data_IF_289727826156
#
_entry.id   IF_289727826156
#
_cell.length_a   1.000
_cell.length_b   1.000
_cell.length_c   1.000
_cell.angle_alpha   90.00
_cell.angle_beta   90.00
_cell.angle_gamma   90.00
#
_symmetry.space_group_name_H-M   'P 1'
#
loop_
_entity.id
_entity.type
_entity.pdbx_description
1 polymer ?
#
# COMPACT_ATOMS: atom_id res chain seq x y z
N UNK A 1 15.60 24.57 27.35
CA UNK A 1 16.16 25.19 26.12
C UNK A 1 17.62 24.69 25.39
N UNK A 2 17.93 23.39 25.13
CA UNK A 2 19.31 23.32 24.28
C UNK A 2 19.83 22.03 23.77
N UNK A 3 18.88 21.46 23.69
CA UNK A 3 19.06 19.73 23.22
C UNK A 3 18.40 19.50 21.43
N UNK A 4 18.06 20.70 20.76
CA UNK A 4 18.32 20.91 19.19
C UNK A 4 18.83 21.15 18.45
N UNK A 5 20.31 20.40 18.98
CA UNK A 5 21.63 20.39 17.79
C UNK A 5 22.12 19.30 17.53
N UNK A 6 21.13 17.96 17.86
CA UNK A 6 21.94 17.24 17.00
C UNK A 6 21.09 17.34 15.66
N UNK A 7 22.16 16.94 14.01
CA UNK A 7 21.30 17.18 12.95
C UNK A 7 21.01 15.71 12.57
N UNK A 8 20.22 15.42 12.88
CA UNK A 8 18.90 14.15 12.59
C UNK A 8 19.08 14.05 10.88
N UNK A 9 19.46 14.85 9.98
CA UNK A 9 19.23 15.01 8.40
C UNK A 9 19.27 13.80 7.62
N UNK A 10 20.61 12.83 8.33
CA UNK A 10 21.30 11.67 7.28
C UNK A 10 20.37 10.32 8.00
N UNK A 11 19.29 10.41 9.27
CA UNK A 11 18.61 9.94 9.45
C UNK A 11 17.26 9.67 8.53
N UNK A 12 16.60 11.31 8.47
CA UNK A 12 15.60 11.50 7.30
C UNK A 12 16.18 11.17 5.93
N UNK A 13 17.13 11.16 5.70
CA UNK A 13 17.45 10.86 4.44
C UNK A 13 17.11 8.98 4.25
N UNK A 14 17.84 8.59 5.63
CA UNK A 14 17.73 6.60 5.49
C UNK A 14 16.23 6.20 5.75
N UNK A 15 15.29 7.54 6.44
CA UNK A 15 14.27 7.10 6.27
C UNK A 15 13.15 7.24 5.33
N UNK A 16 13.45 8.57 4.22
CA UNK A 16 13.24 8.60 3.19
C UNK A 16 13.31 7.28 2.57
N UNK A 17 14.89 7.14 2.11
CA UNK A 17 15.20 6.32 1.04
C UNK A 17 14.44 4.81 1.87
N UNK A 18 14.36 4.40 2.90
CA UNK A 18 13.30 3.05 3.08
C UNK A 18 12.06 3.16 2.82
N UNK A 19 11.52 4.57 2.52
CA UNK A 19 9.58 4.74 2.18
C UNK A 19 9.90 4.25 0.75
N UNK A 20 10.91 4.47 -0.47
CA UNK A 20 11.33 4.54 -1.65
C UNK A 20 11.70 3.01 -1.22
N UNK A 21 12.50 2.55 -0.81
CA UNK A 21 12.51 0.81 -1.01
C UNK A 21 11.16 0.38 -0.72
N UNK A 22 10.17 0.47 0.23
CA UNK A 22 9.10 0.00 0.64
C UNK A 22 7.77 0.31 -0.79
N UNK A 23 7.85 1.22 -1.30
CA UNK A 23 6.99 1.56 -1.87
C UNK A 23 7.19 0.63 -3.40
N UNK A 24 8.39 0.34 -3.83
CA UNK A 24 9.16 -0.02 -4.75
C UNK A 24 8.63 -1.47 -4.44
N UNK A 25 9.16 -2.29 -3.48
CA UNK A 25 8.94 -3.51 -3.25
C UNK A 25 7.49 -4.40 -3.19
N UNK A 26 6.48 -3.53 -2.60
CA UNK A 26 5.26 -3.92 -2.24
C UNK A 26 4.22 -3.42 -3.76
N UNK A 27 4.68 -3.26 -4.44
CA UNK A 27 3.92 -1.86 -5.30
C UNK A 27 4.53 -2.44 -6.58
N UNK A 28 5.22 -3.67 -6.70
CA UNK A 28 5.82 -4.24 -7.94
C UNK A 28 4.84 -5.48 -8.27
N UNK A 29 3.91 -5.86 -7.39
CA UNK A 29 2.90 -7.21 -7.22
C UNK A 29 2.36 -6.68 -8.29
N UNK A 30 1.38 -5.74 -8.88
CA UNK A 30 0.62 -5.41 -10.56
C UNK A 30 1.15 -6.13 -11.34
N UNK A 31 2.65 -5.84 -11.78
CA UNK A 31 3.34 -6.16 -12.33
C UNK A 31 3.92 -7.64 -12.68
N UNK A 32 3.91 -8.05 -11.48
CA UNK A 32 4.10 -9.74 -11.43
C UNK A 32 3.27 -10.57 -11.55
N UNK A 33 1.82 -10.09 -10.84
CA UNK A 33 0.72 -11.21 -11.07
C UNK A 33 0.70 -11.95 -12.23
N UNK A 34 0.86 -10.94 -13.94
CA UNK A 34 0.35 -12.02 -14.83
C UNK A 34 1.70 -12.73 -15.19
N UNK A 35 3.19 -12.98 -14.81
CA UNK A 35 4.22 -13.59 -14.27
C UNK A 35 4.21 -14.53 -13.60
N UNK A 36 3.35 -14.55 -12.47
CA UNK A 36 3.43 -15.61 -10.81
C UNK A 36 2.54 -16.75 -11.93
N UNK A 37 1.28 -16.25 -12.41
CA UNK A 37 0.31 -16.65 -13.06
C UNK A 37 1.16 -18.08 -14.51
N UNK A 38 1.82 -17.37 -15.05
CA UNK A 38 2.06 -18.06 -16.15
C UNK A 38 3.32 -19.15 -15.61
N UNK A 39 4.32 -18.64 -14.93
CA UNK A 39 5.47 -19.49 -14.61
C UNK A 39 4.84 -20.55 -13.55
N UNK A 40 3.91 -20.30 -12.64
CA UNK A 40 3.68 -21.02 -11.59
C UNK A 40 2.28 -21.99 -12.12
N UNK A 41 1.84 -21.93 -13.22
CA UNK A 41 0.75 -22.04 -13.88
C UNK A 41 -0.22 -22.37 -12.83
N UNK A 42 -0.91 -21.17 -12.11
CA UNK A 42 -1.57 -21.18 -11.15
C UNK A 42 -2.75 -20.46 -11.87
N UNK A 43 -3.75 -20.41 -10.57
CA UNK A 43 -4.95 -19.68 -11.43
C UNK A 43 -5.09 -17.98 -11.41
N UNK A 44 -5.85 -17.01 -11.81
CA UNK A 44 -5.18 -16.14 -11.26
C UNK A 44 -5.47 -15.80 -10.13
N UNK A 45 -6.67 -16.54 -9.36
CA UNK A 45 -7.03 -15.83 -8.01
C UNK A 45 -5.55 -16.17 -7.33
N UNK A 46 -5.30 -17.08 -7.42
CA UNK A 46 -3.69 -18.07 -6.61
C UNK A 46 -2.56 -16.84 -7.03
N UNK A 47 -2.34 -16.46 -8.11
CA UNK A 47 -1.47 -15.21 -8.30
C UNK A 47 -1.77 -13.95 -7.92
N UNK A 48 -2.50 -13.60 -7.39
CA UNK A 48 -2.85 -12.33 -6.77
C UNK A 48 -2.67 -12.22 -5.26
N UNK A 49 -3.12 -13.29 -4.94
CA UNK A 49 -3.15 -14.04 -3.45
C UNK A 49 -1.70 -13.87 -3.09
N UNK A 50 -0.74 -14.49 -3.67
CA UNK A 50 0.79 -14.52 -3.71
C UNK A 50 1.38 -13.32 -3.71
N UNK A 51 1.00 -12.44 -4.50
CA UNK A 51 1.36 -10.84 -4.73
C UNK A 51 0.94 -9.98 -3.46
N UNK A 52 -0.19 -10.18 -2.32
CA UNK A 52 -1.08 -9.99 -1.29
C UNK A 52 -0.76 -10.07 -0.62
N UNK A 53 -0.32 -11.35 -0.53
CA UNK A 53 0.42 -12.44 1.35
C UNK A 53 0.77 -11.04 2.65
N UNK A 54 1.94 -10.36 1.38
CA UNK A 54 2.53 -9.30 2.20
C UNK A 54 1.54 -8.26 3.14
N UNK A 55 0.16 -8.20 2.49
CA UNK A 55 -0.96 -7.35 3.24
C UNK A 55 -1.14 -8.17 5.13
N UNK A 56 -1.45 -9.78 5.12
CA UNK A 56 -1.21 -10.44 5.84
C UNK A 56 -0.35 -9.79 6.94
N UNK A 57 0.85 -10.52 6.13
CA UNK A 57 1.89 -10.22 7.74
C UNK A 57 1.89 -8.04 7.91
N UNK A 58 1.47 -7.97 7.34
CA UNK A 58 1.30 -6.26 8.14
C UNK A 58 0.54 -6.48 9.20
N UNK A 59 -0.99 -7.22 8.63
CA UNK A 59 -2.49 -7.13 9.86
C UNK A 59 -1.92 -7.43 11.06
N UNK A 60 -0.95 -8.79 10.69
CA UNK A 60 -0.89 -9.94 12.04
C UNK A 60 0.10 -8.91 13.19
N UNK A 61 1.13 -8.24 11.96
CA UNK A 61 2.67 -7.60 12.86
C UNK A 61 2.35 -6.21 13.30
N UNK A 62 1.77 -5.34 12.60
CA UNK A 62 1.59 -4.06 13.27
C UNK A 62 1.36 -3.75 14.16
N UNK A 63 0.69 -4.44 15.64
CA UNK A 63 0.26 -4.38 16.60
C UNK A 63 1.32 -4.94 17.82
N UNK A 64 1.86 -5.97 17.65
CA UNK A 64 3.56 -6.43 17.96
C UNK A 64 4.63 -5.39 17.93
N UNK A 65 4.59 -5.51 16.35
CA UNK A 65 6.10 -4.13 16.49
C UNK A 65 5.58 -2.90 17.36
N UNK A 66 4.81 -2.39 17.22
CA UNK A 66 3.85 -1.56 18.06
C UNK A 66 4.35 -1.48 19.83
N UNK A 67 4.45 -2.67 19.94
CA UNK A 67 4.60 -3.10 21.50
C UNK A 67 6.90 -3.39 21.50
N UNK A 68 7.13 -4.14 20.79
CA UNK A 68 8.21 -3.93 20.69
C UNK A 68 9.46 -2.50 20.39
N UNK A 69 8.60 -1.83 19.97
CA UNK A 69 9.23 -0.47 20.18
C UNK A 69 9.70 -0.04 21.51
N UNK A 70 8.14 0.26 21.59
CA UNK A 70 8.45 0.88 23.78
C UNK A 70 9.32 -0.38 24.18
N UNK A 71 9.46 -1.72 24.37
CA UNK A 71 10.09 -2.41 24.51
C UNK A 71 11.58 -2.71 24.36
N UNK A 72 12.17 -2.23 23.04
CA UNK A 72 13.22 -1.95 22.71
C UNK A 72 13.90 -1.13 22.24
N UNK A 73 13.66 -0.05 20.90
CA UNK A 73 13.74 0.94 20.35
C UNK A 73 13.40 1.39 19.53
N UNK A 74 13.16 2.68 18.39
CA UNK A 74 13.20 2.60 17.26
C UNK A 74 14.49 1.84 16.32
N UNK A 75 15.44 2.19 16.90
CA UNK A 75 16.50 1.84 16.15
C UNK A 75 16.28 0.48 15.61
N UNK A 76 16.37 -0.50 17.05
CA UNK A 76 16.68 -2.12 16.87
C UNK A 76 14.81 -2.29 16.04
N UNK A 77 14.10 -1.76 15.86
CA UNK A 77 12.85 -1.89 15.36
C UNK A 77 12.88 -1.37 14.01
N UNK A 78 13.49 -1.06 13.23
CA UNK A 78 13.73 -0.75 11.73
C UNK A 78 15.30 -1.47 10.90
N UNK A 79 15.82 -1.55 12.01
CA UNK A 79 17.42 -2.63 11.54
C UNK A 79 16.91 -3.76 11.43
N UNK A 80 16.14 -4.12 12.42
CA UNK A 80 15.70 -5.80 12.64
C UNK A 80 14.14 -5.94 11.01
N UNK A 81 13.62 -5.11 11.21
CA UNK A 81 12.59 -4.76 9.85
C UNK A 81 13.59 -5.03 8.65
N UNK A 82 14.49 -3.65 8.41
CA UNK A 82 15.27 -3.82 7.29
C UNK A 82 16.17 -4.99 6.63
N UNK A 83 16.41 -6.03 7.93
CA UNK A 83 17.06 -7.41 8.06
C UNK A 83 16.15 -8.20 7.31
N UNK A 84 14.65 -8.43 7.78
CA UNK A 84 13.88 -9.34 7.47
C UNK A 84 13.25 -8.98 6.24
N UNK A 85 13.12 -7.62 5.70
CA UNK A 85 12.89 -7.28 4.29
C UNK A 85 14.27 -8.09 3.36
N UNK A 86 15.35 -7.79 3.84
CA UNK A 86 16.22 -7.81 3.12
C UNK A 86 16.52 -9.65 2.67
N UNK A 87 15.82 -10.51 3.79
CA UNK A 87 16.09 -11.35 3.73
C UNK A 87 14.89 -12.41 2.79
N UNK A 88 13.74 -11.71 3.29
CA UNK A 88 12.48 -11.62 2.00
C UNK A 88 12.86 -11.68 0.70
N UNK A 89 13.35 -10.57 0.28
CA UNK A 89 13.53 -9.97 -0.93
C UNK A 89 14.90 -11.18 -1.93
N UNK A 90 15.59 -11.69 -0.88
CA UNK A 90 16.70 -12.62 -1.31
C UNK A 90 16.46 -13.73 -1.79
N UNK A 91 15.62 -14.53 -0.07
CA UNK A 91 14.60 -15.37 -0.32
C UNK A 91 13.73 -16.03 -2.04
N UNK A 92 12.85 -14.75 -2.49
CA UNK A 92 12.39 -14.88 -3.10
C UNK A 92 13.12 -14.71 -4.83
N UNK A 93 13.96 -13.93 -4.83
CA UNK A 93 15.01 -13.77 -5.83
C UNK A 93 16.08 -15.55 -6.08
N UNK A 94 15.84 -16.20 -4.77
CA UNK A 94 17.00 -17.69 -4.83
C UNK A 94 16.46 -18.66 -4.91
N UNK A 95 15.16 -18.37 -3.88
CA UNK A 95 14.39 -20.00 -4.19
C UNK A 95 12.88 -20.16 -4.64
N UNK A 96 13.56 -20.58 -5.99
CA UNK A 96 12.25 -20.28 -6.94
C UNK A 96 10.69 -21.49 -6.30
N UNK A 97 9.93 -21.55 -6.35
CA UNK A 97 8.42 -22.10 -6.23
C UNK A 97 7.19 -20.74 -6.26
N UNK A 98 6.12 -21.54 -6.15
CA UNK A 98 5.09 -20.72 -5.71
C UNK A 98 4.99 -20.47 -4.31
N UNK A 99 5.04 -21.51 -3.13
CA UNK A 99 4.65 -21.57 -1.85
C UNK A 99 6.19 -20.79 -1.21
N UNK A 100 7.24 -21.29 -1.64
CA UNK A 100 8.67 -20.59 -1.36
C UNK A 100 8.24 -18.96 -0.99
N UNK A 101 7.82 -18.72 -2.70
CA UNK A 101 7.65 -16.90 -3.02
C UNK A 101 6.87 -15.88 -2.14
N UNK A 102 5.79 -17.18 -2.04
CA UNK A 102 4.64 -16.74 -1.17
C UNK A 102 5.20 -16.34 0.74
N UNK A 103 6.03 -17.76 1.10
CA UNK A 103 6.51 -16.73 2.25
C UNK A 103 7.42 -15.88 2.06
N UNK A 104 8.40 -15.76 1.38
CA UNK A 104 9.18 -14.82 1.00
C UNK A 104 8.22 -13.16 1.07
N UNK A 105 7.25 -13.49 0.29
CA UNK A 105 6.62 -12.41 0.17
C UNK A 105 5.69 -11.79 1.66
N UNK A 106 5.46 -12.90 2.53
CA UNK A 106 5.36 -12.73 3.76
C UNK A 106 6.23 -12.14 4.36
N UNK A 107 7.42 -12.92 4.59
CA UNK A 107 8.32 -12.25 5.09
C UNK A 107 8.99 -10.75 5.11
N UNK A 108 8.88 -10.44 3.50
CA UNK A 108 9.18 -8.71 3.53
C UNK A 108 7.97 -8.09 3.89
N UNK A 109 6.44 -8.81 4.01
CA UNK A 109 5.70 -8.11 4.76
C UNK A 109 5.89 -7.46 6.05
N UNK A 110 6.43 -8.65 6.61
CA UNK A 110 6.08 -8.50 8.22
C UNK A 110 7.94 -7.55 8.22
N UNK A 111 8.91 -7.67 7.49
CA UNK A 111 10.55 -6.70 8.11
C UNK A 111 9.81 -4.97 7.64
N UNK A 112 9.08 -5.42 6.35
CA UNK A 112 8.04 -3.12 5.78
C UNK A 112 7.23 -2.88 6.85
N UNK A 113 6.12 -3.88 7.64
CA UNK A 113 5.51 -3.59 8.78
C UNK A 113 6.42 -3.28 9.98
N UNK A 114 7.20 -3.63 10.29
CA UNK A 114 8.23 -3.19 11.40
C UNK A 114 8.94 -1.81 11.16
N UNK A 115 9.41 -1.38 9.80
CA UNK A 115 10.10 -0.24 9.56
C UNK A 115 8.64 0.63 9.11
N UNK A 116 7.87 0.28 8.68
CA UNK A 116 6.94 1.72 8.85
C UNK A 116 5.97 2.42 10.25
N UNK A 117 5.78 0.89 11.19
CA UNK A 117 5.31 0.96 12.28
C UNK A 117 6.72 2.09 13.29
N UNK A 118 7.77 1.72 12.78
CA UNK A 118 9.02 2.33 14.00
C UNK A 118 9.15 3.84 13.12
N UNK A 119 9.06 3.96 12.11
CA UNK A 119 9.41 5.26 11.29
C UNK A 119 8.14 6.58 11.35
N UNK A 120 7.40 6.32 11.87
CA UNK A 120 6.07 7.13 11.91
C UNK A 120 6.50 8.29 13.18
N UNK A 121 6.63 7.54 14.22
CA UNK A 121 6.62 8.08 15.57
C UNK A 121 8.54 8.79 15.57
N UNK A 122 9.33 8.04 14.78
CA UNK A 122 10.62 8.49 14.99
C UNK A 122 10.36 9.46 14.41
N UNK A 123 9.71 10.50 13.04
CA UNK A 123 9.90 11.21 12.34
C UNK A 123 9.68 12.24 12.85
N UNK A 124 8.82 11.88 14.20
CA UNK A 124 8.09 12.99 14.79
C UNK A 124 8.83 13.78 15.52
N UNK A 125 9.47 12.46 16.34
CA UNK A 125 10.85 12.71 17.22
C UNK A 125 11.91 13.94 16.97
N UNK A 126 12.15 13.36 15.38
CA UNK A 126 13.31 13.55 14.95
C UNK A 126 13.05 15.46 14.31
N UNK A 127 11.70 15.38 13.82
CA UNK A 127 11.60 16.91 12.69
C UNK A 127 11.52 17.59 14.21
N UNK A 128 11.34 19.12 13.42
CA UNK A 128 11.08 20.06 14.01
C UNK A 128 9.48 20.08 14.13
N UNK A 129 8.87 20.51 15.06
CA UNK A 129 7.01 20.47 14.95
C UNK A 129 6.44 20.83 13.99
N UNK A 130 7.03 22.37 13.56
CA UNK A 130 7.00 22.78 12.29
C UNK A 130 6.87 22.27 10.59
N UNK A 131 7.89 21.55 10.92
CA UNK A 131 8.11 20.15 9.69
C UNK A 131 7.92 19.09 9.25
N UNK A 132 7.45 18.43 10.85
CA UNK A 132 6.60 16.96 10.63
C UNK A 132 5.98 16.67 9.41
N UNK A 133 4.76 17.54 9.58
CA UNK A 133 4.04 16.80 8.07
C UNK A 133 4.19 17.21 6.99
N UNK A 134 5.19 18.14 6.61
CA UNK A 134 6.42 18.50 5.46
C UNK A 134 6.93 16.96 5.32
N UNK A 135 7.32 16.50 6.29
CA UNK A 135 8.21 15.53 6.15
C UNK A 135 7.97 14.11 6.36
N UNK A 136 6.73 13.75 6.88
CA UNK A 136 5.91 12.76 6.71
C UNK A 136 4.98 12.78 5.29
N UNK A 137 4.94 13.95 4.43
CA UNK A 137 4.19 13.83 3.07
C UNK A 137 5.42 13.55 1.99
N UNK A 138 6.53 14.37 2.33
CA UNK A 138 8.02 13.91 1.57
C UNK A 138 8.06 12.47 1.41
N UNK A 139 7.83 11.86 2.49
CA UNK A 139 7.95 10.01 2.70
C UNK A 139 7.24 9.50 1.92
N UNK A 140 5.94 9.50 1.86
CA UNK A 140 4.97 9.12 1.31
C UNK A 140 4.65 9.93 -0.25
N UNK A 141 5.61 10.28 -0.43
CA UNK A 141 5.63 11.16 -2.41
C UNK A 141 6.72 10.05 -2.87
N UNK A 142 8.05 9.45 -1.83
CA UNK A 142 9.27 8.84 -2.56
C UNK A 142 8.70 7.05 -2.01
N UNK A 143 7.66 7.09 -1.28
CA UNK A 143 6.44 5.81 -1.34
C UNK A 143 5.98 5.44 -2.44
N UNK A 144 5.41 6.57 -2.82
CA UNK A 144 5.10 6.80 -4.53
C UNK A 144 5.50 6.99 -5.83
N UNK A 145 6.56 7.60 -5.30
CA UNK A 145 7.69 7.03 -6.15
C UNK A 145 8.46 5.64 -6.72
N UNK A 146 8.68 4.94 -5.58
CA UNK A 146 8.89 3.78 -5.64
C UNK A 146 7.93 2.98 -5.99
N UNK A 147 6.82 2.91 -6.17
CA UNK A 147 5.81 2.43 -6.55
C UNK A 147 5.10 2.47 -8.08
N UNK A 148 5.65 3.75 -8.53
CA UNK A 148 6.30 4.22 -9.92
C UNK A 148 6.67 3.76 -10.83
N UNK A 149 8.03 3.59 -9.66
CA UNK A 149 9.35 3.08 -10.91
C UNK A 149 9.56 1.25 -11.01
N UNK A 150 8.66 0.67 -10.04
CA UNK A 150 8.93 -0.58 -9.48
C UNK A 150 8.44 -1.48 -10.61
N UNK A 151 7.43 -1.61 -11.41
CA UNK A 151 6.80 -2.01 -12.95
C UNK A 151 7.88 -1.73 -13.61
N UNK A 152 8.71 -0.89 -14.27
CA UNK A 152 9.47 -0.34 -15.23
C UNK A 152 10.75 -1.40 -14.78
N UNK A 153 11.31 -1.62 -13.97
CA UNK A 153 12.12 -2.40 -13.18
C UNK A 153 11.95 -3.78 -13.79
N UNK A 154 10.53 -4.21 -13.48
CA UNK A 154 9.86 -5.61 -14.37
C UNK A 154 10.82 -5.53 -15.77
N UNK A 155 10.18 -4.39 -16.58
CA UNK A 155 10.29 -4.82 -17.86
C UNK A 155 12.11 -4.33 -18.53
N UNK A 156 12.35 -3.71 -17.57
CA UNK A 156 13.66 -2.81 -17.80
C UNK A 156 14.99 -4.46 -17.54
N UNK A 157 14.49 -5.49 -16.58
CA UNK A 157 15.43 -6.85 -16.16
C UNK A 157 14.95 -7.67 -17.44
N UNK A 158 13.45 -7.55 -18.08
CA UNK A 158 13.27 -8.56 -19.23
C UNK A 158 13.68 -8.16 -20.52
N UNK A 159 13.80 -6.89 -20.58
CA UNK A 159 14.47 -5.89 -22.12
C UNK A 159 16.05 -6.77 -22.08
N UNK A 160 16.77 -7.10 -21.03
CA UNK A 160 18.01 -7.35 -20.60
C UNK A 160 18.51 -8.92 -20.54
N UNK A 161 16.90 -9.57 -21.60
CA UNK A 161 17.00 -10.81 -21.34
C UNK A 161 16.83 -12.16 -20.07
N UNK A 162 17.08 -11.38 -18.98
CA UNK A 162 16.61 -11.91 -17.87
C UNK A 162 15.33 -12.56 -17.46
N UNK A 163 15.33 -13.41 -16.35
CA UNK A 163 13.91 -13.68 -16.05
C UNK A 163 13.28 -12.44 -15.25
N UNK A 164 12.05 -12.81 -14.92
CA UNK A 164 11.14 -11.95 -14.02
C UNK A 164 11.71 -11.69 -12.46
N UNK A 165 11.83 -12.71 -12.47
CA UNK A 165 12.70 -13.15 -10.93
C UNK A 165 13.90 -12.12 -10.45
N UNK A 166 14.66 -12.05 -11.01
CA UNK A 166 15.99 -11.08 -11.05
C UNK A 166 15.60 -9.50 -10.86
N UNK A 167 14.16 -9.32 -10.76
CA UNK A 167 13.92 -7.83 -10.43
C UNK A 167 14.36 -7.77 -8.75
N UNK A 168 14.02 -9.02 -8.23
CA UNK A 168 14.21 -9.23 -6.71
C UNK A 168 15.96 -9.34 -6.26
N UNK A 169 16.67 -9.47 -7.23
CA UNK A 169 18.07 -9.28 -7.29
C UNK A 169 18.48 -7.44 -6.88
N UNK A 170 17.57 -6.79 -7.59
CA UNK A 170 17.58 -5.06 -7.62
C UNK A 170 17.21 -4.86 -6.35
N UNK A 171 15.72 -5.57 -6.22
CA UNK A 171 15.23 -5.02 -4.50
C UNK A 171 16.28 -5.91 -3.81
N UNK A 172 17.29 -6.85 -3.62
CA UNK A 172 18.03 -7.24 -2.71
C UNK A 172 18.94 -6.62 -2.18
N UNK A 173 19.66 -5.45 -3.54
CA UNK A 173 21.09 -5.16 -3.30
C UNK A 173 20.30 -3.78 -2.97
N UNK A 174 19.31 -3.12 -3.37
CA UNK A 174 18.72 -2.06 -2.48
C UNK A 174 17.99 -1.76 -1.19
N UNK A 175 17.59 -2.82 -0.66
CA UNK A 175 17.23 -3.68 0.56
C UNK A 175 18.04 -3.54 1.30
N UNK A 176 19.41 -4.01 0.81
CA UNK A 176 20.65 -3.99 2.01
C UNK A 176 21.58 -2.87 2.02
N UNK A 177 21.51 -2.17 0.78
CA UNK A 177 22.08 -0.96 0.89
C UNK A 177 21.03 0.22 1.92
N UNK A 178 19.81 -0.24 1.96
CA UNK A 178 18.71 0.20 2.95
C UNK A 178 18.52 -0.01 4.26
N UNK A 179 19.27 -1.14 4.64
CA UNK A 179 20.04 -2.24 5.79
C UNK A 179 21.03 -1.46 6.38
N UNK A 180 22.10 -1.22 5.43
CA UNK A 180 23.34 -0.91 5.54
C UNK A 180 23.27 0.77 6.69
N UNK A 181 22.56 1.60 5.47
CA UNK A 181 22.50 2.95 6.20
C UNK A 181 21.38 3.04 7.37
N UNK A 182 20.13 2.11 7.62
CA UNK A 182 19.96 2.21 8.71
C UNK A 182 20.93 1.79 10.00
N UNK A 183 21.60 1.10 9.42
CA UNK A 183 22.58 0.66 10.63
C UNK A 183 23.62 1.57 11.31
N UNK A 184 24.10 2.41 10.11
CA UNK A 184 25.30 3.33 10.81
C UNK A 184 24.80 4.39 10.98
N UNK A 185 23.25 5.01 10.94
CA UNK A 185 22.82 6.04 11.36
C UNK A 185 22.56 6.53 12.81
N UNK A 186 22.53 7.82 12.91
CA UNK A 186 22.51 8.13 14.58
C UNK A 186 20.81 8.11 15.38
N UNK A 187 20.68 8.00 16.09
CA UNK A 187 19.24 7.70 16.23
C UNK A 187 19.30 8.73 17.93
N UNK A 188 17.68 8.95 18.30
CA UNK A 188 17.62 9.38 19.63
C UNK A 188 17.76 8.98 20.64
N UNK A 189 18.22 9.44 21.70
CA UNK A 189 18.56 8.10 22.87
C UNK A 189 17.31 8.10 23.23
N UNK A 190 16.76 7.06 23.80
CA UNK A 190 15.53 6.12 24.40
C UNK A 190 14.90 7.08 25.00
N UNK A 191 14.27 7.55 25.16
CA UNK A 191 12.92 8.94 26.59
C UNK A 191 12.95 7.51 26.95
N UNK A 192 12.40 6.89 28.12
CA UNK A 192 11.49 6.13 28.93
C UNK A 192 10.30 6.25 29.02
N UNK A 193 9.42 5.26 27.96
CA UNK A 193 8.07 5.66 28.48
C UNK A 193 7.64 5.12 29.62
N UNK A 194 6.91 6.23 30.38
CA UNK A 194 6.07 6.05 31.66
C UNK A 194 5.54 5.02 31.35
N UNK A 195 5.15 3.87 32.50
CA UNK A 195 4.17 3.00 32.00
C UNK A 195 2.52 3.44 32.25
N UNK A 196 1.90 3.41 31.00
CA UNK A 196 0.77 3.74 30.19
C UNK A 196 0.31 2.32 29.79
N UNK A 197 0.34 1.72 30.27
CA UNK A 197 -0.20 -0.12 29.49
C UNK A 197 -1.73 -0.58 29.85
N UNK A 198 -1.73 -0.23 31.14
CA UNK A 198 -3.23 -1.16 31.81
C UNK A 198 -4.41 -0.45 31.17
N UNK A 199 -4.33 1.36 31.21
CA UNK A 199 -5.88 1.92 30.77
C UNK A 199 -5.56 1.55 29.63
N UNK A 200 -4.41 0.87 28.69
CA UNK A 200 -5.17 0.83 27.32
C UNK A 200 -5.62 -0.30 26.86
N UNK A 201 -5.85 -1.18 27.56
CA UNK A 201 -6.32 -2.45 27.19
C UNK A 201 -7.96 -2.40 27.02
N UNK A 202 -8.39 -1.71 28.16
CA UNK A 202 -9.93 -1.81 28.36
C UNK A 202 -10.49 -0.28 27.22
N UNK A 203 -9.43 0.35 27.00
CA UNK A 203 -10.07 1.43 26.17
C UNK A 203 -9.83 0.83 24.75
N UNK A 204 -8.83 0.11 24.39
CA UNK A 204 -8.73 -0.73 23.05
C UNK A 204 -10.09 -1.80 22.87
N UNK A 205 -10.57 -2.28 23.64
CA UNK A 205 -11.63 -3.62 23.41
C UNK A 205 -12.96 -2.54 23.82
N UNK A 206 -12.87 -1.97 24.22
CA UNK A 206 -14.18 -0.69 24.02
C UNK A 206 -14.01 -0.18 22.92
N UNK A 207 -13.34 0.16 22.20
CA UNK A 207 -13.52 0.75 20.74
C UNK A 207 -13.69 -0.12 19.31
N UNK A 208 -12.69 -1.23 20.14
CA UNK A 208 -13.29 -2.05 18.70
C UNK A 208 -15.00 -3.04 18.63
N UNK A 209 -15.38 -2.19 19.63
CA UNK A 209 -17.15 -2.88 19.37
C UNK A 209 -17.70 -1.37 19.24
N UNK A 210 -17.00 -0.46 19.04
CA UNK A 210 -17.55 1.35 18.64
C UNK A 210 -17.95 0.63 17.41
N UNK A 211 -19.55 1.13 16.70
CA UNK A 211 -20.34 0.66 15.88
C UNK A 211 -19.26 2.05 14.70
N UNK A 212 -18.84 3.05 14.98
CA UNK A 212 -18.35 3.82 14.28
C UNK A 212 -17.10 3.26 13.71
N UNK A 213 -15.78 2.94 14.38
CA UNK A 213 -14.50 2.43 14.74
C UNK A 213 -14.83 1.15 13.74
N UNK A 214 -15.72 0.39 13.75
CA UNK A 214 -15.72 -0.73 13.18
C UNK A 214 -16.15 -0.19 11.72
N UNK A 215 -16.99 0.91 11.35
CA UNK A 215 -17.40 1.36 9.63
C UNK A 215 -16.45 2.09 9.56
N UNK A 216 -15.39 3.07 9.59
CA UNK A 216 -14.57 3.16 9.15
C UNK A 216 -13.03 2.15 9.66
N UNK A 217 -12.77 1.54 10.01
CA UNK A 217 -11.92 0.52 9.92
C UNK A 217 -12.91 -0.70 8.87
N UNK A 218 -13.43 -0.89 8.55
CA UNK A 218 -13.82 -1.57 7.21
C UNK A 218 -13.95 -0.64 5.86
N UNK A 219 -14.37 0.60 6.05
CA UNK A 219 -13.60 1.30 4.65
C UNK A 219 -12.26 1.53 4.47
N UNK A 220 -11.23 1.79 5.71
CA UNK A 220 -10.02 1.61 5.23
C UNK A 220 -9.64 0.22 4.76
N UNK A 221 -10.50 -0.51 4.97
CA UNK A 221 -9.71 -2.43 4.41
C UNK A 221 -10.43 -2.52 3.15
N UNK A 222 -11.70 -2.09 2.80
CA UNK A 222 -12.41 -2.04 1.22
C UNK A 222 -11.37 -1.11 0.52
N UNK A 223 -10.83 0.01 0.94
CA UNK A 223 -9.84 1.01 0.25
C UNK A 223 -9.05 0.17 0.28
N UNK A 224 -8.11 -0.12 1.16
CA UNK A 224 -6.81 -0.50 0.56
C UNK A 224 -7.11 -2.29 -0.53
N UNK A 225 -8.08 -3.03 -0.16
CA UNK A 225 -8.32 -3.89 -0.71
C UNK A 225 -8.61 -3.47 -1.94
N UNK A 226 -9.19 -2.83 -2.71
CA UNK A 226 -9.70 -2.47 -4.00
C UNK A 226 -8.67 -1.74 -4.92
N UNK A 227 -7.75 -0.40 -3.92
CA UNK A 227 -6.22 0.17 -4.72
C UNK A 227 -5.39 -1.00 -4.76
N UNK A 228 -5.29 -2.19 -3.93
CA UNK A 228 -4.46 -3.02 -4.26
C UNK A 228 -5.00 -3.68 -5.24
N UNK A 229 -6.29 -4.50 -5.07
CA UNK A 229 -7.07 -4.88 -6.29
C UNK A 229 -7.19 -4.70 -7.42
N UNK A 230 -7.41 -3.88 -8.11
CA UNK A 230 -7.14 -2.99 -9.11
C UNK A 230 -6.02 -3.09 -9.62
N UNK A 231 -4.69 -2.78 -9.15
CA UNK A 231 -3.83 -2.72 -9.42
C UNK A 231 -2.65 -3.90 -9.71
N UNK A 232 -3.08 -5.08 -8.80
CA UNK A 232 -2.63 -6.05 -9.15
C UNK A 232 -3.57 -6.77 -10.23
N UNK A 233 -4.93 -6.60 -10.79
CA UNK A 233 -5.39 -7.28 -11.97
C UNK A 233 -5.01 -6.76 -13.39
N UNK A 234 -4.68 -5.37 -13.24
CA UNK A 234 -4.56 -4.62 -14.30
C UNK A 234 -4.15 -5.16 -15.59
N UNK A 235 -2.83 -6.54 -15.65
CA UNK A 235 -2.30 -6.86 -16.43
C UNK A 235 -2.87 -8.27 -16.98
N UNK A 236 -3.74 -8.84 -16.25
CA UNK A 236 -4.48 -9.68 -16.77
C UNK A 236 -6.17 -9.37 -17.27
N UNK A 237 -6.95 -8.24 -16.68
CA UNK A 237 -7.76 -7.22 -17.34
C UNK A 237 -7.31 -7.20 -18.51
N UNK A 238 -6.05 -6.43 -18.89
CA UNK A 238 -5.73 -5.69 -20.47
C UNK A 238 -5.29 -7.22 -21.16
N UNK A 239 -5.19 -8.24 -20.77
CA UNK A 239 -4.79 -9.52 -20.97
C UNK A 239 -6.17 -10.07 -22.01
N UNK A 240 -7.01 -10.23 -20.38
CA UNK A 240 -8.64 -11.00 -21.25
C UNK A 240 -9.36 -10.00 -21.78
N UNK A 241 -9.32 -8.88 -21.47
CA UNK A 241 -10.82 -8.30 -21.98
C UNK A 241 -9.97 -7.10 -23.59
N UNK A 242 -8.68 -7.19 -23.55
CA UNK A 242 -8.58 -6.30 -24.60
C UNK A 242 -7.46 -6.88 -25.53
N UNK A 243 -7.16 -8.78 -25.51
CA UNK A 243 -6.14 -9.19 -26.22
C UNK A 243 -4.95 -8.47 -26.46
N UNK A 244 -4.35 -7.95 -25.52
CA UNK A 244 -3.17 -7.19 -25.68
C UNK A 244 -2.10 -7.70 -26.24
N UNK A 245 -1.56 -8.65 -26.03
CA UNK A 245 -0.86 -9.92 -26.81
C UNK A 245 -0.59 -10.33 -27.85
N UNK A 246 -1.74 -10.30 -28.24
CA UNK A 246 -2.20 -10.80 -29.88
C UNK A 246 -2.02 -9.17 -30.74
N UNK A 247 -2.46 -8.09 -30.31
CA UNK A 247 -2.50 -7.00 -30.79
C UNK A 247 -0.89 -6.49 -31.02
N UNK A 248 -0.09 -6.71 -29.79
CA UNK A 248 1.00 -5.81 -29.62
C UNK A 248 2.39 -6.99 -29.97
N UNK A 249 1.53 -7.83 -29.85
CA UNK A 249 2.86 -9.33 -29.54
C UNK A 249 3.74 -9.12 -28.36
N UNK A 250 4.09 -10.34 -27.61
CA UNK A 250 4.69 -10.44 -26.13
C UNK A 250 5.30 -9.04 -25.68
N UNK A 251 6.54 -9.05 -26.23
CA UNK A 251 7.53 -8.05 -25.35
C UNK A 251 6.35 -6.84 -25.37
N UNK A 252 5.62 -6.34 -26.27
CA UNK A 252 5.28 -4.96 -25.79
C UNK A 252 3.93 -4.80 -25.33
N UNK A 253 3.23 -6.05 -25.66
CA UNK A 253 2.21 -6.37 -24.49
C UNK A 253 2.58 -6.17 -22.79
N UNK A 254 3.69 -6.90 -22.59
CA UNK A 254 4.32 -6.76 -21.51
C UNK A 254 4.52 -5.06 -20.82
N UNK A 255 5.35 -4.75 -21.50
CA UNK A 255 5.80 -3.64 -21.21
C UNK A 255 4.57 -2.89 -21.29
N UNK A 256 3.90 -2.65 -21.98
CA UNK A 256 2.51 -1.86 -21.45
C UNK A 256 1.73 -2.38 -20.40
N UNK A 257 1.30 -3.51 -20.19
CA UNK A 257 1.02 -4.04 -18.87
C UNK A 257 1.50 -3.38 -18.02
N UNK A 258 2.87 -3.77 -17.98
CA UNK A 258 3.92 -3.10 -16.88
C UNK A 258 3.77 -1.32 -16.21
N UNK A 259 3.60 -0.55 -17.99
CA UNK A 259 3.56 0.44 -17.69
C UNK A 259 2.10 0.76 -17.54
N UNK A 260 1.10 0.04 -17.52
CA UNK A 260 -0.57 0.49 -16.81
C UNK A 260 -0.34 0.67 -15.13
N UNK A 261 0.51 -0.24 -15.08
CA UNK A 261 0.47 -0.68 -13.32
C UNK A 261 1.51 0.81 -12.78
N UNK A 262 2.43 0.88 -13.70
CA UNK A 262 3.45 2.34 -13.24
C UNK A 262 2.88 3.65 -13.27
N UNK A 263 1.65 3.56 -13.78
CA UNK A 263 0.90 4.77 -14.40
C UNK A 263 -0.17 5.05 -13.31
N UNK A 264 -0.78 3.97 -13.15
CA UNK A 264 -1.68 3.81 -11.71
C UNK A 264 -0.96 4.49 -10.54
N UNK A 265 -0.07 4.08 -10.31
CA UNK A 265 0.62 4.04 -9.42
C UNK A 265 1.41 5.90 -9.53
N UNK A 266 1.71 5.97 -10.19
CA UNK A 266 2.01 7.63 -10.65
C UNK A 266 0.73 8.35 -10.50
N UNK A 267 -0.30 7.62 -10.73
CA UNK A 267 -1.80 8.24 -10.70
C UNK A 267 -2.23 8.75 -9.19
N UNK A 268 -2.03 7.86 -8.46
CA UNK A 268 -1.80 7.78 -7.22
C UNK A 268 -1.10 9.09 -6.44
N UNK A 269 0.04 8.90 -7.17
CA UNK A 269 1.50 9.95 -6.08
C UNK A 269 0.72 11.45 -6.40
N UNK A 270 0.24 11.77 -8.21
CA UNK A 270 0.16 13.12 -8.23
C UNK A 270 -1.68 12.98 -7.70
N UNK A 271 -2.61 12.29 -7.59
CA UNK A 271 -3.60 12.54 -6.46
C UNK A 271 -3.59 12.89 -5.23
N UNK A 272 -2.54 12.53 -4.80
CA UNK A 272 -2.06 12.59 -3.37
C UNK A 272 -1.24 14.29 -3.26
N UNK A 273 -0.76 14.27 -3.72
CA UNK A 273 0.02 15.70 -4.40
C UNK A 273 -1.46 16.83 -4.40
N UNK A 274 -2.15 17.02 -5.63
CA UNK A 274 -2.86 17.86 -5.92
C UNK A 274 -4.33 17.42 -5.01
N UNK A 275 -4.27 16.35 -4.05
CA UNK A 275 -5.45 16.01 -3.51
C UNK A 275 -5.15 16.56 -1.97
N UNK A 276 -3.71 17.47 -1.62
CA UNK A 276 -3.70 17.77 -0.61
C UNK A 276 -4.25 19.20 -0.52
N UNK A 277 -3.95 19.67 -2.04
CA UNK A 277 -4.76 21.35 -1.83
C UNK A 277 -6.43 21.64 -2.03
N UNK A 278 -6.88 20.26 -2.58
CA UNK A 278 -7.99 20.14 -2.87
C UNK A 278 -8.69 20.34 -1.26
N UNK A 279 -8.22 19.42 -0.27
CA UNK A 279 -8.56 19.25 0.98
C UNK A 279 -8.75 20.31 1.59
N UNK A 280 -7.52 21.39 1.36
CA UNK A 280 -7.81 22.71 1.92
C UNK A 280 -8.76 23.36 1.86
N UNK A 281 -9.83 23.12 0.33
CA UNK A 281 -10.63 24.14 -0.26
C UNK A 281 -12.16 23.03 -0.31
N UNK A 282 -12.05 21.85 0.22
CA UNK A 282 -13.47 21.39 0.39
C UNK A 282 -13.16 20.55 1.88
N UNK A 283 -14.35 20.20 2.04
CA UNK A 283 -15.13 19.08 2.93
C UNK A 283 -14.22 17.69 2.78
N UNK A 284 -13.90 16.85 3.83
CA UNK A 284 -12.99 15.48 3.11
C UNK A 284 -14.34 14.81 3.08
N UNK A 285 -15.18 14.76 3.62
CA UNK A 285 -16.74 14.69 3.31
C UNK A 285 -16.95 14.26 1.43
N UNK A 286 -17.09 15.74 1.03
CA UNK A 286 -17.29 16.24 -0.05
C UNK A 286 -16.17 15.52 -1.22
N UNK A 287 -15.10 15.67 -0.64
CA UNK A 287 -13.66 15.48 -1.22
C UNK A 287 -13.93 13.88 -1.23
N UNK A 288 -14.15 12.99 -0.49
CA UNK A 288 -14.40 11.38 -0.72
C UNK A 288 -15.09 11.05 -1.58
N UNK A 289 -16.46 11.88 -1.47
CA UNK A 289 -18.07 11.81 -2.86
C UNK A 289 -17.60 11.86 -4.14
N UNK A 290 -16.76 13.10 -4.22
CA UNK A 290 -16.49 13.71 -5.81
C UNK A 290 -15.65 12.44 -6.04
N UNK A 291 -14.25 12.17 -5.36
CA UNK A 291 -13.20 11.51 -6.02
C UNK A 291 -13.35 10.04 -6.21
N UNK A 292 -13.98 9.23 -4.89
CA UNK A 292 -14.79 8.03 -5.33
C UNK A 292 -15.35 8.00 -6.65
N UNK A 293 -16.12 8.78 -7.15
CA UNK A 293 -17.24 8.91 -8.09
C UNK A 293 -16.34 8.62 -9.56
N UNK A 294 -15.70 9.67 -9.71
CA UNK A 294 -14.46 9.72 -10.61
C UNK A 294 -13.55 8.61 -10.45
N UNK A 295 -13.50 7.73 -9.67
CA UNK A 295 -12.55 6.17 -9.73
C UNK A 295 -13.44 5.73 -10.45
N UNK A 296 -14.39 5.52 -9.99
CA UNK A 296 -15.48 4.63 -10.09
C UNK A 296 -16.04 4.85 -11.77
N UNK A 297 -16.01 6.02 -12.31
CA UNK A 297 -16.51 6.28 -13.67
C UNK A 297 -15.01 6.12 -14.78
N UNK A 298 -13.86 6.07 -13.93
CA UNK A 298 -12.78 5.61 -14.88
C UNK A 298 -12.33 4.15 -14.73
N UNK A 299 -12.95 3.38 -13.92
CA UNK A 299 -12.98 2.10 -13.71
C UNK A 299 -14.11 1.68 -14.60
N UNK A 300 -15.27 2.31 -15.11
CA UNK A 300 -16.03 1.78 -15.73
C UNK A 300 -15.59 2.12 -17.46
N UNK A 301 -14.61 3.19 -17.52
CA UNK A 301 -14.52 3.53 -18.57
C UNK A 301 -13.11 2.20 -19.53
N UNK A 302 -12.76 1.96 -18.16
CA UNK A 302 -11.72 0.53 -18.44
C UNK A 302 -12.41 -0.59 -19.18
N UNK A 303 -13.52 -0.44 -18.18
CA UNK A 303 -14.50 -2.30 -18.67
C UNK A 303 -14.87 -2.13 -19.82
N UNK A 304 -16.03 -0.94 -20.09
CA UNK A 304 -17.19 -0.71 -21.28
C UNK A 304 -16.06 0.56 -22.41
N UNK A 305 -15.53 0.94 -22.37
CA UNK A 305 -14.73 1.08 -23.66
C UNK A 305 -14.90 0.81 -24.79
N UNK A 306 -14.52 -0.68 -24.79
CA UNK A 306 -13.71 -1.30 -25.72
C UNK A 306 -12.58 -1.18 -26.66
N UNK A 307 -12.20 0.40 -26.14
CA UNK A 307 -10.93 1.06 -26.57
C UNK A 307 -9.91 0.85 -26.04
N UNK A 308 -8.81 0.31 -26.48
CA UNK A 308 -7.24 0.00 -25.45
C UNK A 308 -6.71 1.41 -25.24
N UNK A 309 -6.68 2.64 -25.89
CA UNK A 309 -6.47 3.80 -25.78
C UNK A 309 -7.08 4.56 -24.58
N UNK A 310 -8.65 4.61 -24.63
CA UNK A 310 -9.14 4.89 -23.33
C UNK A 310 -8.91 3.59 -22.45
N UNK A 311 -8.78 2.90 -22.28
CA UNK A 311 -8.61 1.81 -21.11
C UNK A 311 -7.14 2.40 -20.41
N UNK A 312 -6.00 2.50 -21.37
CA UNK A 312 -4.52 3.15 -20.35
C UNK A 312 -4.43 4.31 -20.09
N UNK A 313 -5.17 5.37 -20.70
CA UNK A 313 -5.94 6.50 -20.06
C UNK A 313 -6.73 6.41 -18.61
N UNK A 314 -7.19 5.83 -18.88
CA UNK A 314 -8.01 5.79 -17.66
C UNK A 314 -7.52 5.16 -16.42
N UNK A 315 -6.94 4.10 -16.39
CA UNK A 315 -6.04 3.87 -15.47
C UNK A 315 -5.42 4.60 -14.55
N UNK A 316 -4.40 5.45 -14.88
CA UNK A 316 -3.65 6.56 -14.24
C UNK A 316 -4.67 7.31 -13.32
N UNK A 317 -6.16 7.23 -13.75
CA UNK A 317 -7.05 8.67 -13.67
C UNK A 317 -7.66 7.43 -12.19
N UNK A 318 -7.91 6.57 -12.14
CA UNK A 318 -8.44 5.31 -11.14
C UNK A 318 -7.58 5.95 -10.14
N UNK A 319 -6.05 5.87 -10.13
CA UNK A 319 -4.59 5.82 -9.06
C UNK A 319 -5.12 7.07 -8.82
N UNK A 320 -5.58 8.14 -9.73
CA UNK A 320 -5.61 9.67 -8.98
C UNK A 320 -6.67 10.00 -7.86
N UNK A 321 -8.07 9.05 -8.21
CA UNK A 321 -9.41 9.48 -7.82
C UNK A 321 -9.04 8.84 -6.66
N UNK A 322 -8.60 8.14 -6.57
CA UNK A 322 -8.60 6.52 -5.44
C UNK A 322 -6.98 7.36 -4.27
N UNK A 323 -6.93 8.31 -4.51
CA UNK A 323 -5.28 8.76 -3.76
C UNK A 323 -5.72 9.04 -2.07
N UNK A 324 -6.58 10.25 -2.22
CA UNK A 324 -7.14 10.71 -1.25
C UNK A 324 -7.63 10.04 0.22
N UNK A 325 -8.24 8.74 -0.11
CA UNK A 325 -8.91 8.11 0.11
C UNK A 325 -9.01 7.49 1.48
N UNK A 326 -7.47 7.24 1.71
CA UNK A 326 -6.73 6.92 3.29
C UNK A 326 -6.83 7.69 4.26
N UNK A 327 -6.61 8.88 3.54
CA UNK A 327 -5.86 9.85 4.76
C UNK A 327 -7.23 10.89 4.95
N UNK A 328 -8.12 10.81 4.15
CA UNK A 328 -9.45 11.38 4.40
C UNK A 328 -10.29 10.52 5.29
N UNK A 329 -10.71 9.32 5.38
CA UNK A 329 -11.25 8.10 5.58
C UNK A 329 -10.68 7.88 7.30
N UNK A 330 -9.26 8.17 7.54
CA UNK A 330 -8.34 8.06 8.75
C UNK A 330 -8.23 9.05 9.74
N UNK A 331 -8.41 10.52 9.23
CA UNK A 331 -8.95 12.00 9.76
C UNK A 331 -10.37 12.08 10.26
N UNK A 332 -10.84 11.55 9.44
CA UNK A 332 -12.74 11.28 9.79
C UNK A 332 -12.64 10.75 10.86
N UNK A 333 -12.15 9.58 11.11
CA UNK A 333 -12.25 8.75 11.74
C UNK A 333 -11.73 9.34 13.30
N UNK A 334 -10.48 9.57 13.24
CA UNK A 334 -9.23 10.37 14.41
C UNK A 334 -10.28 11.83 15.00
N UNK A 335 -10.69 12.56 13.98
CA UNK A 335 -11.59 13.91 14.25
C UNK A 335 -12.96 13.56 15.04
N UNK A 336 -13.36 12.14 14.88
CA UNK A 336 -14.60 11.62 15.09
C UNK A 336 -14.55 11.35 16.82
N UNK A 337 -13.54 11.49 17.60
CA UNK A 337 -12.82 11.00 19.12
C UNK A 337 -12.31 11.76 19.41
N UNK A 338 -12.18 11.74 21.36
CA UNK A 338 -11.37 12.94 21.81
C UNK A 338 -9.93 12.14 21.60
N UNK A 339 -8.97 13.09 21.45
CA UNK A 339 -7.33 13.49 21.16
C UNK A 339 -6.39 12.45 21.67
N UNK A 340 -6.74 11.63 23.01
CA UNK A 340 -6.66 10.63 23.93
C UNK A 340 -6.66 9.20 23.42
N UNK A 341 -7.55 9.04 22.22
CA UNK A 341 -8.16 7.89 21.56
C UNK A 341 -7.23 7.31 20.00
N UNK A 342 -6.65 8.57 20.02
CA UNK A 342 -6.07 9.07 18.36
C UNK A 342 -4.97 7.65 18.15
N UNK A 343 -4.10 7.41 19.49
CA UNK A 343 -3.34 6.28 18.79
C UNK A 343 -3.61 4.81 19.03
N UNK A 344 -4.94 3.95 19.63
CA UNK A 344 -5.56 3.54 19.39
C UNK A 344 -6.51 3.26 18.46
N UNK A 345 -6.88 4.26 17.79
CA UNK A 345 -8.05 4.17 16.75
C UNK A 345 -6.87 4.04 15.76
N UNK A 346 -5.50 4.84 15.57
CA UNK A 346 -4.71 4.39 14.48
C UNK A 346 -4.32 3.16 14.14
N UNK A 347 -4.29 2.54 15.33
CA UNK A 347 -3.48 0.86 15.80
C UNK A 347 -4.57 0.37 14.92
N UNK A 348 -6.09 0.28 15.43
CA UNK A 348 -6.72 -0.75 14.67
C UNK A 348 -7.23 -0.24 13.35
N UNK A 349 -6.80 0.91 12.86
CA UNK A 349 -6.93 1.46 11.46
C UNK A 349 -6.34 1.18 10.76
N UNK A 350 -4.84 1.04 11.17
CA UNK A 350 -3.76 0.15 10.83
C UNK A 350 -3.69 -0.80 10.34
N UNK A 351 -4.79 -1.86 11.18
CA UNK A 351 -4.58 -3.05 10.82
C UNK A 351 -5.84 -3.62 9.80
N UNK A 352 -6.49 -2.96 9.37
CA UNK A 352 -7.52 -3.25 7.85
C UNK A 352 -6.90 -2.95 7.29
N UNK A 353 -5.05 -2.69 7.14
CA UNK A 353 -4.38 -2.55 5.41
C UNK A 353 -4.78 -4.47 4.84
N UNK A 354 -4.80 -5.11 6.17
CA UNK A 354 -5.00 -6.70 5.45
C UNK A 354 -6.02 -6.61 4.47
N UNK A 355 -6.95 -5.72 4.05
CA UNK A 355 -7.65 -5.58 3.31
C UNK A 355 -7.25 -5.94 1.69
N UNK A 356 -5.63 -5.53 1.50
CA UNK A 356 -5.04 -5.99 0.32
C UNK A 356 -4.89 -7.33 -0.03
N UNK A 357 -4.99 -8.23 1.02
CA UNK A 357 -5.05 -9.37 0.99
C UNK A 357 -6.38 -10.59 0.05
N UNK A 358 -7.29 -9.62 0.75
CA UNK A 358 -8.61 -10.22 0.71
C UNK A 358 -8.88 -9.87 -0.83
N UNK A 359 -9.44 -8.28 -1.10
CA UNK A 359 -9.80 -8.10 -2.55
C UNK A 359 -9.18 -8.14 -3.29
N UNK A 360 -7.69 -8.33 -3.11
CA UNK A 360 -7.33 -8.31 -4.17
C UNK A 360 -7.77 -9.74 -5.09
N UNK A 361 -7.32 -10.80 -4.18
CA UNK A 361 -8.02 -12.09 -4.74
C UNK A 361 -9.06 -12.55 -4.85
N UNK A 362 -9.89 -11.91 -4.28
CA UNK A 362 -11.19 -11.84 -4.44
C UNK A 362 -11.72 -11.09 -6.14
N UNK A 363 -11.37 -10.20 -5.90
CA UNK A 363 -11.75 -9.86 -7.95
C UNK A 363 -11.42 -10.80 -8.60
N UNK A 364 -10.38 -11.68 -8.31
CA UNK A 364 -9.94 -12.39 -9.76
C UNK A 364 -10.50 -13.69 -9.29
N UNK A 365 -10.59 -13.96 -8.12
CA UNK A 365 -11.47 -14.99 -8.08
C UNK A 365 -13.15 -15.14 -8.54
N UNK A 366 -13.98 -13.96 -7.80
CA UNK A 366 -15.00 -13.91 -8.57
C UNK A 366 -15.08 -14.02 -10.19
N UNK A 367 -14.26 -13.04 -11.13
CA UNK A 367 -13.58 -13.69 -12.20
C UNK A 367 -13.84 -14.89 -13.03
N UNK A 368 -13.24 -15.29 -12.12
CA UNK A 368 -12.44 -16.69 -12.68
C UNK A 368 -14.02 -17.68 -12.30
N UNK A 369 -14.84 -17.61 -11.51
CA UNK A 369 -15.93 -18.71 -11.08
C UNK A 369 -17.64 -17.84 -12.25
N UNK A 370 -17.32 -16.87 -12.44
CA UNK A 370 -18.35 -15.75 -13.29
C UNK A 370 -18.23 -16.18 -14.48
N UNK A 371 -16.91 -16.46 -14.68
CA UNK A 371 -16.26 -17.19 -16.36
C UNK A 371 -15.61 -18.61 -16.53
N UNK A 372 -14.24 -18.75 -16.90
CA UNK A 372 -13.36 -20.28 -16.50
C UNK A 372 -12.25 -19.38 -15.92
N UNK A 373 -11.43 -20.29 -15.99
CA UNK A 373 -10.01 -20.38 -15.51
C UNK A 373 -9.22 -19.91 -16.95
N UNK A 374 -9.60 -19.78 -18.09
CA UNK A 374 -9.00 -19.52 -19.36
C UNK A 374 -9.52 -18.24 -19.69
N UNK A 375 -10.86 -17.78 -19.95
CA UNK A 375 -11.76 -16.45 -19.84
C UNK A 375 -12.39 -16.15 -18.63
N UNK A 376 -11.80 -15.42 -17.67
CA UNK A 376 -12.03 -15.18 -16.46
C UNK A 376 -13.31 -13.61 -16.84
N UNK A 377 -13.87 -13.76 -16.44
CA UNK A 377 -15.07 -12.43 -16.80
C UNK A 377 -14.64 -11.49 -15.43
N UNK A 378 -14.03 -10.31 -15.99
CA UNK A 378 -13.19 -9.36 -15.47
C UNK A 378 -14.74 -8.34 -15.16
N UNK A 379 -15.60 -8.24 -15.87
CA UNK A 379 -16.52 -7.76 -15.61
C UNK A 379 -17.32 -7.57 -14.44
N UNK A 380 -16.92 -8.79 -13.82
CA UNK A 380 -18.21 -9.32 -12.71
C UNK A 380 -16.98 -9.79 -11.60
N UNK A 381 -15.85 -9.76 -12.09
CA UNK A 381 -14.93 -9.68 -10.87
C UNK A 381 -14.61 -8.27 -10.24
N UNK A 382 -14.77 -7.18 -11.02
CA UNK A 382 -14.46 -5.63 -10.86
C UNK A 382 -15.55 -4.90 -10.36
N UNK A 383 -16.84 -5.53 -10.03
CA UNK A 383 -18.20 -5.61 -9.66
C UNK A 383 -17.61 -5.37 -7.92
N UNK A 384 -17.23 -6.07 -7.58
CA UNK A 384 -16.31 -6.12 -6.33
C UNK A 384 -16.14 -4.60 -5.84
N UNK A 385 -14.73 -4.07 -6.56
CA UNK A 385 -14.51 -3.26 -6.67
C UNK A 385 -15.46 -1.47 -6.54
N UNK A 386 -16.93 -1.62 -7.82
CA UNK A 386 -17.69 -0.81 -7.37
C UNK A 386 -18.37 -1.23 -6.14
N UNK A 387 -18.44 -2.08 -5.49
CA UNK A 387 -19.84 -2.36 -4.32
C UNK A 387 -18.54 -1.57 -3.35
N UNK A 388 -17.02 -1.89 -2.88
CA UNK A 388 -16.68 -1.05 -2.40
C UNK A 388 -16.88 0.32 -2.29
N UNK A 389 -16.67 0.91 -3.60
CA UNK A 389 -16.39 2.62 -3.80
C UNK A 389 -17.92 3.03 -3.60
N UNK A 390 -18.90 1.90 -3.62
CA UNK A 390 -20.37 2.34 -3.36
C UNK A 390 -20.48 2.85 -1.55
N UNK A 391 -19.63 1.66 -0.72
CA UNK A 391 -19.74 1.62 0.50
C UNK A 391 -18.67 2.76 1.29
N UNK A 392 -17.64 3.36 0.35
CA UNK A 392 -16.66 4.70 0.93
C UNK A 392 -17.44 5.90 0.48
N UNK A 393 -18.08 5.77 -0.79
CA UNK A 393 -18.87 7.13 -1.36
C UNK A 393 -19.46 7.29 0.27
N UNK A 394 -20.37 6.40 1.00
CA UNK A 394 -21.25 6.74 2.55
C UNK A 394 -20.45 7.10 3.26
N UNK A 395 -19.02 6.75 3.65
CA UNK A 395 -18.35 7.31 4.47
C UNK A 395 -18.34 8.93 5.20
N UNK A 396 -18.43 9.75 4.31
CA UNK A 396 -19.16 10.97 4.60
C UNK A 396 -20.07 11.20 5.39
N UNK A 397 -21.00 10.54 5.62
CA UNK A 397 -22.13 10.90 6.31
C UNK A 397 -22.09 10.01 7.42
N UNK A 398 -21.29 9.29 7.95
CA UNK A 398 -21.29 8.73 9.40
C UNK A 398 -20.43 9.72 10.27
N UNK A 399 -19.08 10.40 9.59
CA UNK A 399 -19.06 11.47 10.51
C UNK A 399 -19.66 12.15 11.30
N UNK A 400 -19.75 12.18 12.91
CA UNK A 400 -20.01 13.09 13.45
C UNK A 400 -19.70 14.79 13.61
N UNK A 401 -20.86 15.42 12.92
CA UNK A 401 -20.33 17.43 13.47
C UNK A 401 -19.93 16.78 14.55
N UNK A 402 -18.82 17.08 14.98
CA UNK A 402 -18.25 17.63 16.01
C UNK A 402 -18.70 18.91 16.35
N UNK A 403 -19.85 18.91 17.36
CA UNK A 403 -20.25 20.14 17.98
C UNK A 403 -18.56 20.81 18.16
N UNK A 404 -18.65 21.95 17.96
CA UNK A 404 -17.33 23.24 18.16
C UNK A 404 -18.15 23.37 19.64
N UNK A 405 -17.48 22.97 20.32
CA UNK A 405 -17.66 23.26 22.18
C UNK A 405 -16.04 23.59 22.26
#
# INVERSE_FOLDING_TARGET
MSKLKQNYLPLLFALAFAYLTFGAITNVAGAIVPKIKETYHVSASASSFLASVFFIAYGLTSVPFGILINKFSSKFTLVFGALITTIGVLMFASVPGYFSNMFAMFTCGVGITAIQVAANPLVKEISNPAKYSRNLTAFMVLFGVGSTIAPYIVTFVKSKGFEWTYTYWIFTIISTIMLFVLLVSKYPEKQKAENKIKDSENKFLTLLKDPLIILFTLAIFLYVGVEVGVANNIGLLLEDVYGISSKLGANAAEATKNAAVGNYWFGLLMGRLIGSFVLDKISSKKAIQVYITFAALSLAMVLFSKNITIALWSIPAIGFFISIMFPSIYGLAIDSYKKEYSGIISGILCTAIIGGAVIAPLIAKIAEITGSLEHPNWYLGMSVAFACYAYIFTVGNWAKAQNQK
#
